data_IF_572918631852
#
_entry.id   IF_572918631852
#
_cell.length_a   1.000
_cell.length_b   1.000
_cell.length_c   1.000
_cell.angle_alpha   90.00
_cell.angle_beta   90.00
_cell.angle_gamma   90.00
#
_symmetry.space_group_name_H-M   'P 1'
#
loop_
_entity.id
_entity.type
_entity.pdbx_description
1 polymer ?
#
# COMPACT_ATOMS: atom_id res chain seq x y z
N UNK A 1 16.65 -47.44 -33.61
CA UNK A 1 15.61 -48.55 -33.45
C UNK A 1 15.28 -48.31 -31.73
N UNK A 2 14.03 -48.20 -31.21
CA UNK A 2 13.13 -48.05 -30.29
C UNK A 2 13.85 -48.67 -29.10
N UNK A 3 14.96 -49.52 -29.12
CA UNK A 3 15.79 -50.13 -28.48
C UNK A 3 16.89 -49.55 -27.81
N UNK A 4 17.42 -48.34 -28.22
CA UNK A 4 18.68 -47.32 -28.60
C UNK A 4 18.05 -46.42 -27.41
N UNK A 5 16.90 -46.19 -27.66
CA UNK A 5 16.68 -45.02 -26.49
C UNK A 5 16.28 -45.93 -24.72
N UNK A 6 17.08 -47.10 -24.75
CA UNK A 6 16.85 -47.61 -23.06
C UNK A 6 17.81 -47.89 -22.91
N UNK A 7 18.96 -48.05 -23.94
CA UNK A 7 20.34 -48.15 -23.36
C UNK A 7 21.03 -46.88 -22.39
N UNK A 8 21.57 -48.11 -21.06
CA UNK A 8 21.55 -47.15 -19.86
C UNK A 8 22.51 -45.78 -19.80
N UNK A 9 23.16 -45.77 -20.88
CA UNK A 9 23.47 -44.81 -21.49
C UNK A 9 23.31 -43.57 -21.66
N UNK A 10 22.30 -43.92 -22.92
CA UNK A 10 21.09 -42.69 -23.05
C UNK A 10 20.08 -42.36 -22.14
N UNK A 11 19.87 -43.60 -21.27
CA UNK A 11 19.19 -42.78 -20.22
C UNK A 11 19.41 -42.18 -19.39
N UNK A 12 21.07 -42.47 -19.10
CA UNK A 12 21.72 -41.54 -18.04
C UNK A 12 21.46 -40.08 -18.32
N UNK A 13 22.10 -39.85 -19.98
CA UNK A 13 22.23 -38.74 -20.60
C UNK A 13 21.02 -37.35 -20.65
N UNK A 14 19.95 -38.77 -20.50
CA UNK A 14 18.62 -38.11 -20.73
C UNK A 14 18.01 -37.52 -19.07
N UNK A 15 18.15 -38.24 -18.41
CA UNK A 15 17.83 -37.66 -16.97
C UNK A 15 19.03 -36.65 -16.55
N UNK A 16 19.69 -36.86 -17.11
CA UNK A 16 21.34 -35.44 -16.78
C UNK A 16 20.09 -33.84 -17.57
N UNK A 17 20.48 -34.19 -18.30
CA UNK A 17 19.34 -33.42 -19.35
C UNK A 17 18.35 -32.50 -18.77
N UNK A 18 17.58 -33.53 -18.25
CA UNK A 18 16.22 -33.51 -17.19
C UNK A 18 16.38 -32.14 -16.07
N UNK A 19 17.55 -32.94 -15.61
CA UNK A 19 17.96 -32.25 -14.30
C UNK A 19 18.42 -30.90 -14.72
N UNK A 20 19.25 -30.64 -15.26
CA UNK A 20 20.14 -29.73 -15.74
C UNK A 20 19.13 -28.56 -16.27
N UNK A 21 18.06 -28.97 -16.64
CA UNK A 21 16.28 -28.18 -17.10
C UNK A 21 16.19 -27.55 -15.75
N UNK A 22 15.64 -28.81 -14.50
CA UNK A 22 15.11 -28.60 -13.81
C UNK A 22 16.17 -27.21 -12.93
N UNK A 23 17.44 -27.42 -12.64
CA UNK A 23 18.11 -26.60 -12.03
C UNK A 23 17.92 -25.20 -12.54
N UNK A 24 18.27 -24.80 -13.71
CA UNK A 24 18.06 -23.55 -14.97
C UNK A 24 16.60 -22.94 -14.23
N UNK A 25 15.81 -23.71 -14.29
CA UNK A 25 14.39 -23.09 -13.95
C UNK A 25 14.38 -22.77 -12.37
N UNK A 26 14.65 -23.58 -11.63
CA UNK A 26 14.60 -23.04 -10.23
C UNK A 26 15.86 -21.62 -10.12
N UNK A 27 16.47 -21.75 -10.41
CA UNK A 27 17.85 -20.51 -10.48
C UNK A 27 17.10 -19.39 -11.16
N UNK A 28 16.22 -19.65 -11.90
CA UNK A 28 15.39 -18.61 -12.62
C UNK A 28 14.34 -17.48 -11.54
N UNK A 29 13.81 -18.98 -11.15
CA UNK A 29 12.65 -18.44 -9.90
C UNK A 29 13.35 -18.27 -9.03
N UNK A 30 14.30 -18.84 -8.30
CA UNK A 30 14.97 -17.89 -7.12
C UNK A 30 15.28 -16.59 -7.22
N UNK A 31 16.09 -16.15 -8.48
CA UNK A 31 16.42 -15.00 -9.24
C UNK A 31 14.68 -13.79 -9.07
N UNK A 32 13.89 -14.59 -9.68
CA UNK A 32 13.06 -13.44 -9.73
C UNK A 32 12.37 -13.15 -8.53
N UNK A 33 12.08 -14.24 -7.39
CA UNK A 33 11.74 -14.41 -6.22
C UNK A 33 12.66 -13.30 -5.06
N UNK A 34 14.05 -13.10 -5.29
CA UNK A 34 14.71 -12.59 -4.82
C UNK A 34 14.41 -11.32 -5.68
N UNK A 35 14.39 -10.64 -6.58
CA UNK A 35 14.41 -9.26 -7.62
C UNK A 35 12.65 -8.76 -7.20
N UNK A 36 12.46 -9.98 -6.82
CA UNK A 36 10.73 -9.00 -6.05
C UNK A 36 11.00 -8.95 -4.67
N UNK A 37 11.60 -9.23 -3.90
CA UNK A 37 11.72 -9.13 -2.39
C UNK A 37 12.45 -7.69 -2.43
N UNK A 38 13.45 -7.72 -3.08
CA UNK A 38 14.17 -6.37 -3.30
C UNK A 38 13.15 -5.29 -3.74
N UNK A 39 12.25 -5.24 -4.54
CA UNK A 39 11.82 -4.03 -4.79
C UNK A 39 10.51 -4.10 -3.81
N UNK A 40 10.20 -4.71 -3.19
CA UNK A 40 9.39 -4.69 -1.75
C UNK A 40 10.05 -4.01 -1.12
N UNK A 41 11.46 -4.30 -0.70
CA UNK A 41 12.35 -3.57 0.32
C UNK A 41 12.36 -2.28 -0.06
N UNK A 42 12.80 -2.33 -1.34
CA UNK A 42 12.56 -0.61 -1.81
C UNK A 42 11.69 0.47 -1.85
N UNK A 43 10.37 -0.03 -2.18
CA UNK A 43 9.01 0.49 -2.02
C UNK A 43 8.60 0.94 -0.29
N UNK A 44 8.91 -0.26 0.86
CA UNK A 44 8.88 0.17 1.97
C UNK A 44 9.74 1.23 2.32
N UNK A 45 11.36 1.15 1.96
CA UNK A 45 11.72 2.14 2.54
C UNK A 45 11.35 3.37 1.95
N UNK A 46 11.35 3.69 0.48
CA UNK A 46 10.44 4.97 -0.16
C UNK A 46 9.74 5.45 0.85
N UNK A 47 8.50 4.38 1.22
CA UNK A 47 6.97 4.88 1.87
C UNK A 47 7.66 5.69 3.25
N UNK A 48 8.47 4.61 4.11
CA UNK A 48 9.40 5.26 5.18
C UNK A 48 9.80 6.74 4.85
N UNK A 49 10.65 6.79 3.78
CA UNK A 49 11.47 8.24 3.71
C UNK A 49 10.04 9.24 3.59
N UNK A 50 9.07 8.94 2.98
CA UNK A 50 8.36 10.12 2.00
C UNK A 50 7.11 10.20 3.78
N UNK A 51 7.12 9.15 4.73
CA UNK A 51 6.57 10.02 6.11
C UNK A 51 7.61 10.58 6.73
N UNK A 52 8.76 10.29 6.67
CA UNK A 52 9.43 10.91 7.37
C UNK A 52 9.99 12.32 6.97
N UNK A 53 9.89 12.47 5.69
CA UNK A 53 9.91 14.28 5.01
C UNK A 53 8.70 14.78 5.45
N UNK A 54 7.16 13.85 5.43
CA UNK A 54 6.30 14.84 5.77
C UNK A 54 6.08 15.07 7.14
N UNK A 55 6.92 14.80 8.14
CA UNK A 55 6.81 14.53 9.43
C UNK A 55 8.07 15.90 9.55
N UNK A 56 8.75 16.24 9.11
CA UNK A 56 9.90 17.07 9.23
C UNK A 56 9.38 18.28 8.44
N UNK A 57 8.94 18.44 7.53
CA UNK A 57 8.14 19.66 6.74
C UNK A 57 6.67 20.05 7.75
N UNK A 58 6.09 19.14 8.76
CA UNK A 58 5.54 19.47 9.17
C UNK A 58 5.51 20.24 10.66
N UNK A 59 7.49 20.06 11.22
CA UNK A 59 7.87 20.32 12.07
C UNK A 59 8.26 21.43 11.60
N UNK A 60 8.92 21.92 10.69
CA UNK A 60 9.31 23.03 9.81
C UNK A 60 8.23 23.98 9.29
N UNK A 61 7.19 23.77 9.92
CA UNK A 61 6.21 24.97 9.71
C UNK A 61 5.84 25.00 7.87
N UNK A 62 6.33 24.13 7.08
CA UNK A 62 5.93 24.41 6.39
C UNK A 62 4.70 23.47 6.02
N UNK A 63 3.27 24.41 5.70
CA UNK A 63 2.17 23.85 5.50
C UNK A 63 2.22 22.58 4.75
N UNK A 64 1.57 21.73 4.80
CA UNK A 64 0.74 20.31 4.11
C UNK A 64 0.21 21.08 2.45
N UNK A 65 0.91 21.40 2.30
CA UNK A 65 0.74 21.90 0.01
C UNK A 65 0.43 20.22 -0.03
N UNK A 66 -0.49 20.17 -0.17
CA UNK A 66 -1.39 18.65 -0.18
C UNK A 66 -1.12 18.26 -1.56
N UNK A 67 -0.05 17.43 -1.71
CA UNK A 67 0.26 16.90 -3.06
C UNK A 67 -0.77 16.53 -4.17
N UNK A 68 -1.60 17.61 -4.87
CA UNK A 68 -2.32 17.24 -5.82
C UNK A 68 -1.64 16.47 -7.08
N UNK A 69 -0.67 15.76 -6.37
CA UNK A 69 -0.07 14.33 -7.14
C UNK A 69 -1.22 13.28 -7.13
N UNK A 70 -1.73 13.24 -8.84
CA UNK A 70 -2.71 12.37 -9.59
C UNK A 70 -2.07 10.73 -8.78
N UNK A 71 -3.40 10.23 -8.58
CA UNK A 71 -3.00 8.45 -8.23
C UNK A 71 -2.02 7.68 -9.01
N UNK A 72 -1.59 7.21 -8.33
CA UNK A 72 0.03 6.57 -9.18
C UNK A 72 -0.94 5.78 -10.41
N UNK A 73 0.04 5.89 -11.80
CA UNK A 73 -0.91 5.65 -12.85
C UNK A 73 -0.57 4.04 -12.65
N UNK A 74 -1.70 3.10 -12.29
CA UNK A 74 -1.57 1.64 -12.42
C UNK A 74 -1.11 1.35 -13.93
N UNK A 75 -0.55 1.77 -14.90
CA UNK A 75 -0.23 0.98 -16.18
C UNK A 75 -0.55 -0.58 -15.66
N UNK A 76 -2.06 -0.64 -16.25
CA UNK A 76 -2.68 -1.65 -16.17
C UNK A 76 -3.80 -2.04 -17.86
N UNK A 77 -3.78 -3.11 -18.45
CA UNK A 77 -4.73 -1.87 -19.49
C UNK A 77 -5.61 -2.64 -19.86
N UNK A 78 -6.70 -1.69 -19.13
CA UNK A 78 -8.37 -1.57 -19.26
C UNK A 78 -8.95 -0.28 -19.37
N UNK A 79 -10.19 -0.57 -20.84
CA UNK A 79 -10.56 0.86 -20.89
C UNK A 79 -11.37 1.44 -20.65
N UNK A 80 -12.25 2.56 -20.50
CA UNK A 80 -12.76 3.29 -21.00
C UNK A 80 -13.12 4.90 -20.27
N UNK A 81 -12.94 5.74 -20.96
CA UNK A 81 -13.77 7.00 -20.60
C UNK A 81 -14.54 7.49 -19.94
N UNK A 82 -14.11 8.57 -19.34
CA UNK A 82 -15.35 9.19 -18.91
C UNK A 82 -14.90 10.72 -18.19
N UNK A 83 -14.62 11.93 -19.25
CA UNK A 83 -14.67 13.22 -18.64
C UNK A 83 -15.55 13.58 -17.68
N UNK A 84 -15.14 14.24 -16.93
CA UNK A 84 -15.85 14.40 -15.79
C UNK A 84 -15.23 15.89 -14.82
N UNK A 85 -15.31 17.14 -15.54
CA UNK A 85 -14.96 18.62 -15.14
C UNK A 85 -15.24 18.18 -13.35
N UNK A 86 -14.39 18.63 -12.90
CA UNK A 86 -14.56 18.87 -11.10
C UNK A 86 -15.28 20.70 -10.59
N UNK A 87 -16.99 20.15 -10.88
CA UNK A 87 -17.70 20.95 -10.01
C UNK A 87 -17.55 22.15 -8.98
N UNK A 88 -17.46 23.52 -9.45
CA UNK A 88 -16.69 24.41 -8.54
C UNK A 88 -17.42 24.53 -6.60
N UNK A 89 -16.81 24.62 -5.88
CA UNK A 89 -17.26 24.90 -4.65
C UNK A 89 -17.83 25.92 -4.19
N UNK A 90 -19.45 25.98 -4.39
CA UNK A 90 -20.60 27.03 -3.62
C UNK A 90 -19.62 27.60 -2.50
N UNK A 91 -19.59 28.73 -2.07
CA UNK A 91 -19.48 29.16 -0.49
C UNK A 91 -19.96 28.58 0.14
N UNK A 92 -19.11 27.92 1.17
CA UNK A 92 -19.14 27.10 2.06
C UNK A 92 -19.11 28.13 3.35
N UNK A 93 -19.78 28.24 4.34
CA UNK A 93 -19.75 28.58 5.43
C UNK A 93 -19.19 27.90 6.34
N UNK A 94 -18.62 28.97 7.52
CA UNK A 94 -17.59 28.45 7.85
C UNK A 94 -17.86 26.90 8.92
N UNK A 95 -17.18 25.73 8.94
CA UNK A 95 -17.24 24.75 9.54
C UNK A 95 -17.74 24.89 10.86
N UNK A 96 -17.55 25.43 12.01
CA UNK A 96 -17.79 26.00 12.98
C UNK A 96 -18.73 27.77 13.09
N UNK A 97 -19.75 27.33 13.67
CA UNK A 97 -20.62 29.03 13.78
C UNK A 97 -19.69 30.02 14.46
N UNK A 98 -19.61 31.17 14.38
CA UNK A 98 -18.67 32.72 14.98
C UNK A 98 -18.63 32.92 16.25
N UNK A 99 -19.02 31.57 17.05
CA UNK A 99 -18.71 31.88 18.67
C UNK A 99 -17.99 30.86 18.91
N UNK A 100 -17.02 29.89 18.32
CA UNK A 100 -15.73 29.12 19.12
C UNK A 100 -14.62 29.63 19.40
N UNK A 101 -14.53 30.12 20.92
CA UNK A 101 -13.39 30.88 21.57
C UNK A 101 -13.20 29.49 22.34
N UNK A 102 -11.86 28.90 22.39
CA UNK A 102 -10.94 28.23 22.36
C UNK A 102 -10.56 28.29 23.89
N UNK A 103 -10.29 29.84 24.43
CA UNK A 103 -9.86 29.91 25.86
C UNK A 103 -11.27 29.77 26.59
N UNK A 104 -12.00 30.41 25.97
CA UNK A 104 -13.21 31.34 26.97
C UNK A 104 -14.19 30.18 27.32
N UNK A 105 -14.67 29.26 26.25
CA UNK A 105 -15.82 28.07 26.44
C UNK A 105 -17.03 27.86 26.37
N UNK A 106 -17.70 29.43 25.24
CA UNK A 106 -19.33 29.25 25.85
C UNK A 106 -19.33 28.59 24.60
N UNK A 107 -20.62 27.67 25.39
CA UNK A 107 -21.51 27.20 24.69
C UNK A 107 -21.80 25.60 24.42
N UNK A 108 -22.62 25.11 25.46
CA UNK A 108 -22.27 23.52 25.72
C UNK A 108 -23.45 22.79 24.43
N UNK A 109 -22.56 21.73 23.84
CA UNK A 109 -23.42 20.49 23.11
C UNK A 109 -22.67 19.10 23.06
N UNK A 110 -23.64 18.73 24.18
CA UNK A 110 -23.40 16.94 24.27
C UNK A 110 -22.36 15.94 23.49
N UNK A 111 -20.94 16.67 23.61
CA UNK A 111 -19.66 15.71 24.02
C UNK A 111 -19.35 14.98 25.28
N UNK A 112 -20.47 14.00 25.67
CA UNK A 112 -19.82 13.37 26.51
C UNK A 112 -19.21 12.04 25.92
N UNK A 113 -18.50 12.16 25.58
CA UNK A 113 -17.53 10.71 26.21
C UNK A 113 -17.03 10.26 26.61
N UNK A 114 -17.63 9.75 27.64
CA UNK A 114 -17.07 8.74 28.93
C UNK A 114 -16.86 7.53 28.45
N UNK A 115 -15.59 6.62 28.80
CA UNK A 115 -15.44 5.28 28.43
C UNK A 115 -16.45 4.68 28.83
N UNK A 116 -17.51 4.00 28.59
CA UNK A 116 -18.32 2.71 28.95
C UNK A 116 -17.25 2.10 30.48
N UNK A 117 -17.86 2.25 31.25
CA UNK A 117 -18.08 1.21 32.47
C UNK A 117 -17.73 -0.39 31.98
N UNK A 118 -16.47 -1.09 32.11
CA UNK A 118 -16.07 -2.68 32.15
C UNK A 118 -16.37 -3.21 32.72
N UNK A 119 -17.40 -3.65 33.09
CA UNK A 119 -17.78 -4.71 34.37
C UNK A 119 -19.68 -5.01 34.22
N UNK A 120 -19.58 -6.16 34.36
CA UNK A 120 -21.34 -6.65 34.46
C UNK A 120 -22.24 -6.03 35.41
N UNK A 121 -23.09 -5.28 35.05
CA UNK A 121 -23.91 -5.05 35.73
C UNK A 121 -25.14 -5.76 36.01
N UNK A 122 -24.61 -6.75 37.21
CA UNK A 122 -26.26 -7.45 37.62
C UNK A 122 -25.96 -7.40 39.01
N UNK A 123 -26.68 -6.77 39.71
CA UNK A 123 -27.35 -7.10 41.52
C UNK A 123 -28.13 -7.95 41.41
N UNK A 124 -28.52 -8.38 42.31
CA UNK A 124 -29.53 -9.45 42.91
C UNK A 124 -29.04 -10.82 43.48
#
# INVERSE_FOLDING_TARGET
GAAAAVEPDVVVKRQEALAAARLKMQEELNAQVEKHKEKLRQLEEQKRRQKIEMWDSMQEGKSYKGNARKPPEEDGPGPSTSSVLPKRKADRKPLRGGGYNPLSGEGGGTCSWRPGRRGPSSGG
#
